data_IF_772254824797
#
_entry.id   IF_772254824797
#
_cell.length_a   1.000
_cell.length_b   1.000
_cell.length_c   1.000
_cell.angle_alpha   90.00
_cell.angle_beta   90.00
_cell.angle_gamma   90.00
#
_symmetry.space_group_name_H-M   'P 1'
#
loop_
_entity.id
_entity.type
_entity.pdbx_description
1 polymer ?
#
# COMPACT_ATOMS: atom_id res chain seq x y z
N UNK A 1 -62.11 -4.65 -10.38
CA UNK A 1 -61.00 -3.12 -9.89
C UNK A 1 -59.64 -3.87 -9.52
N UNK A 2 -58.56 -3.52 -9.64
CA UNK A 2 -56.96 -3.88 -9.31
C UNK A 2 -56.50 -5.22 -8.77
N UNK A 3 -55.55 -5.87 -8.98
CA UNK A 3 -54.50 -5.12 -9.30
C UNK A 3 -52.89 -6.07 -9.79
N UNK A 4 -52.80 -5.99 -11.02
CA UNK A 4 -51.38 -6.86 -11.29
C UNK A 4 -50.24 -6.47 -10.01
N UNK A 5 -49.42 -7.41 -9.71
CA UNK A 5 -48.24 -7.28 -9.32
C UNK A 5 -47.44 -8.78 -10.00
N UNK A 6 -46.34 -8.69 -10.46
CA UNK A 6 -44.90 -7.78 -10.54
C UNK A 6 -43.78 -8.50 -9.85
N UNK A 7 -43.15 -8.85 -11.02
CA UNK A 7 -42.23 -9.76 -10.51
C UNK A 7 -40.69 -9.02 -9.75
N UNK A 8 -40.01 -9.56 -8.78
CA UNK A 8 -39.13 -9.27 -8.49
C UNK A 8 -37.99 -10.51 -8.35
N UNK A 9 -36.96 -10.56 -9.62
CA UNK A 9 -36.06 -11.49 -9.79
C UNK A 9 -34.69 -10.84 -9.03
N UNK A 10 -34.41 -11.16 -7.72
CA UNK A 10 -33.48 -10.46 -7.02
C UNK A 10 -32.27 -11.04 -7.93
N UNK A 11 -31.02 -10.26 -8.52
CA UNK A 11 -30.08 -10.33 -8.33
C UNK A 11 -29.71 -10.34 -7.89
N UNK A 12 -28.89 -11.23 -7.02
CA UNK A 12 -27.43 -11.26 -5.96
C UNK A 12 -26.30 -10.87 -6.95
N UNK A 13 -26.08 -9.29 -6.92
CA UNK A 13 -24.69 -9.26 -7.70
C UNK A 13 -23.19 -9.62 -6.36
N UNK A 14 -22.81 -10.48 -6.99
CA UNK A 14 -21.30 -11.03 -5.53
C UNK A 14 -20.45 -10.44 -6.47
N UNK A 15 -20.22 -9.63 -5.69
CA UNK A 15 -19.23 -8.70 -6.14
C UNK A 15 -17.51 -9.17 -5.56
N UNK A 16 -17.34 -9.93 -6.70
CA UNK A 16 -15.46 -10.36 -6.21
C UNK A 16 -15.01 -9.75 -5.17
N UNK A 17 -14.76 -10.50 -4.46
CA UNK A 17 -14.04 -9.84 -2.91
C UNK A 17 -12.70 -10.00 -3.45
N UNK A 18 -12.14 -10.33 -4.08
CA UNK A 18 -10.30 -9.95 -4.42
C UNK A 18 -10.34 -8.31 -5.10
N UNK A 19 -11.10 -8.41 -6.01
CA UNK A 19 -11.32 -6.49 -6.48
C UNK A 19 -11.54 -5.50 -5.20
N UNK A 20 -12.48 -5.75 -4.12
CA UNK A 20 -12.90 -5.22 -3.03
C UNK A 20 -11.19 -5.03 -1.89
N UNK A 21 -10.57 -6.19 -1.90
CA UNK A 21 -9.47 -6.33 -1.18
C UNK A 21 -8.38 -5.52 -1.88
N UNK A 22 -7.93 -5.23 -3.32
CA UNK A 22 -7.02 -4.85 -3.60
C UNK A 22 -7.76 -3.40 -3.35
N UNK A 23 -8.99 -2.75 -4.05
CA UNK A 23 -8.62 -1.53 -3.49
C UNK A 23 -9.17 -0.74 -2.33
N UNK A 24 -8.92 -1.68 -1.84
CA UNK A 24 -8.85 -1.01 -0.08
C UNK A 24 -7.43 -1.14 0.75
N UNK A 25 -6.06 -1.74 0.45
CA UNK A 25 -4.72 -2.35 0.34
C UNK A 25 -4.06 -1.12 0.37
N UNK A 26 -3.15 -0.87 1.60
CA UNK A 26 -2.57 0.51 1.09
C UNK A 26 -2.84 1.82 0.81
N UNK A 27 -1.65 2.26 0.09
CA UNK A 27 -2.46 4.13 -0.35
C UNK A 27 -3.29 3.71 -1.23
N UNK A 28 -3.99 3.47 -2.37
CA UNK A 28 -5.37 3.03 -2.85
C UNK A 28 -6.16 3.20 -2.09
N UNK A 29 -6.17 2.47 -0.77
CA UNK A 29 -6.95 2.21 0.62
C UNK A 29 -6.92 3.54 0.81
N UNK A 30 -6.17 3.97 1.22
CA UNK A 30 -5.47 5.51 1.65
C UNK A 30 -6.56 6.80 1.18
N UNK A 31 -6.36 7.02 -0.08
CA UNK A 31 -6.77 7.70 -0.99
C UNK A 31 -8.89 7.51 -0.83
N UNK A 32 -9.39 6.49 -0.43
CA UNK A 32 -10.60 6.78 -0.69
C UNK A 32 -11.19 6.94 0.49
N UNK A 33 -10.46 7.32 1.60
CA UNK A 33 -10.75 7.27 3.42
C UNK A 33 -10.56 8.60 3.76
N UNK A 34 -11.49 9.34 3.77
CA UNK A 34 -11.90 10.77 4.13
C UNK A 34 -11.19 10.33 6.02
N UNK A 35 -10.26 11.33 6.41
CA UNK A 35 -10.20 11.72 7.52
C UNK A 35 -9.65 10.52 8.55
N UNK A 36 -8.89 9.57 8.01
CA UNK A 36 -8.79 8.15 8.22
C UNK A 36 -8.00 8.58 10.29
N UNK A 37 -8.43 7.77 10.73
CA UNK A 37 -7.79 7.32 12.45
C UNK A 37 -5.83 7.51 11.93
N UNK A 38 -5.38 7.50 12.92
CA UNK A 38 -4.17 7.35 13.04
C UNK A 38 -3.96 5.58 13.29
N UNK A 39 -4.46 4.80 13.43
CA UNK A 39 -4.55 3.63 13.27
C UNK A 39 -5.67 3.29 11.87
N UNK A 40 -5.97 3.76 10.97
CA UNK A 40 -5.77 3.47 9.69
C UNK A 40 -4.86 3.83 9.18
N UNK A 41 -4.46 5.00 9.35
CA UNK A 41 -3.01 5.22 9.01
C UNK A 41 -2.34 4.56 8.82
N UNK A 42 -1.45 4.13 10.25
CA UNK A 42 -0.91 3.29 10.53
C UNK A 42 -0.84 2.00 9.86
N UNK A 43 -2.37 1.06 9.28
CA UNK A 43 -2.84 0.56 8.39
C UNK A 43 -2.45 0.25 7.43
N UNK A 44 -2.92 1.48 6.72
CA UNK A 44 -2.12 1.62 5.05
C UNK A 44 -0.90 1.68 5.05
N UNK A 45 -0.35 2.29 5.66
CA UNK A 45 1.05 2.65 5.62
C UNK A 45 2.06 1.54 5.74
N UNK A 46 1.74 0.24 6.59
CA UNK A 46 2.67 -0.87 6.55
C UNK A 46 1.95 -2.00 5.70
N UNK A 47 0.87 -1.78 5.08
CA UNK A 47 0.14 -2.55 4.09
C UNK A 47 1.05 -1.90 2.82
N UNK A 48 1.31 -0.71 2.49
CA UNK A 48 2.22 -0.47 1.38
C UNK A 48 3.34 -0.69 1.19
N UNK A 49 4.05 -0.90 2.52
CA UNK A 49 5.54 -1.09 2.66
C UNK A 49 5.75 -2.84 2.43
N UNK A 50 4.47 -3.43 2.87
CA UNK A 50 4.22 -5.12 2.41
C UNK A 50 4.54 -4.95 0.52
N UNK A 51 3.29 -4.46 0.46
CA UNK A 51 2.97 -4.31 -1.18
C UNK A 51 4.36 -4.15 -1.84
N UNK A 52 5.32 -3.19 -1.84
CA UNK A 52 6.26 -2.61 -2.55
C UNK A 52 7.04 -4.05 -2.15
N UNK A 53 7.79 -4.33 -0.87
CA UNK A 53 8.64 -5.55 -0.81
C UNK A 53 8.24 -6.38 -1.64
N UNK A 54 6.75 -6.79 -1.53
CA UNK A 54 6.53 -8.48 -2.14
C UNK A 54 6.67 -8.01 -3.63
N UNK A 55 6.49 -7.12 -3.90
CA UNK A 55 6.30 -6.45 -5.39
C UNK A 55 7.83 -6.13 -6.00
N UNK A 56 8.68 -5.63 -5.18
CA UNK A 56 9.86 -5.61 -5.64
C UNK A 56 10.58 -7.65 -5.35
N UNK A 57 10.38 -7.98 -4.56
CA UNK A 57 11.08 -9.46 -3.96
C UNK A 57 10.61 -10.75 -5.64
N UNK A 58 9.37 -10.04 -5.81
CA UNK A 58 8.57 -10.95 -7.24
C UNK A 58 9.75 -10.52 -8.38
N UNK A 59 9.72 -9.34 -8.68
CA UNK A 59 10.85 -8.79 -9.80
C UNK A 59 12.20 -9.22 -10.00
N UNK A 60 12.91 -9.21 -8.47
CA UNK A 60 13.86 -9.84 -8.16
C UNK A 60 14.03 -11.70 -8.26
N UNK A 61 12.70 -12.30 -7.71
CA UNK A 61 12.80 -13.86 -8.68
C UNK A 61 12.98 -13.97 -9.99
N UNK A 62 12.26 -12.95 -10.55
CA UNK A 62 11.99 -13.08 -12.27
C UNK A 62 13.13 -12.55 -13.12
N UNK A 63 13.58 -11.18 -12.85
CA UNK A 63 14.70 -10.67 -13.46
C UNK A 63 16.43 -11.25 -12.83
N UNK A 64 16.30 -11.80 -11.37
CA UNK A 64 17.43 -11.77 -10.94
C UNK A 64 17.57 -10.60 -10.04
N UNK A 65 19.21 -10.15 -9.58
CA UNK A 65 19.44 -9.45 -9.03
C UNK A 65 20.03 -7.78 -9.51
N UNK A 66 19.13 -7.35 -9.76
CA UNK A 66 18.97 -6.04 -10.61
C UNK A 66 18.58 -4.99 -10.14
N UNK A 67 19.08 -4.03 -10.53
CA UNK A 67 19.41 -2.48 -9.49
C UNK A 67 18.04 -1.50 -10.31
N UNK A 68 16.91 -0.91 -9.38
CA UNK A 68 17.14 -0.77 -8.09
C UNK A 68 16.80 -1.52 -7.48
N UNK A 69 15.89 -2.61 -7.86
CA UNK A 69 15.70 -3.15 -7.07
C UNK A 69 15.84 -4.22 -5.86
N UNK A 70 17.07 -4.86 -6.16
CA UNK A 70 18.16 -5.18 -5.21
C UNK A 70 18.67 -4.40 -4.14
N UNK A 71 18.66 -3.16 -4.19
CA UNK A 71 18.78 -2.07 -3.09
C UNK A 71 17.87 -1.75 -2.62
N UNK A 72 16.49 -1.67 -2.65
CA UNK A 72 15.39 -0.97 -2.57
C UNK A 72 14.68 -1.77 -1.57
N UNK A 73 14.27 -3.13 -1.86
CA UNK A 73 14.08 -4.36 -1.20
C UNK A 73 14.46 -3.95 0.18
N UNK A 74 15.47 -3.83 0.69
CA UNK A 74 16.35 -3.82 2.13
C UNK A 74 15.95 -2.85 3.20
N UNK A 75 15.84 -1.55 2.52
CA UNK A 75 14.66 -0.24 2.90
C UNK A 75 13.54 -0.68 2.56
N UNK A 76 12.43 -1.23 2.14
CA UNK A 76 10.98 -1.57 2.53
C UNK A 76 11.43 -2.44 3.92
N UNK A 77 11.80 -3.41 4.33
CA UNK A 77 12.12 -4.46 5.35
C UNK A 77 12.52 -3.59 6.32
N UNK A 78 13.12 -2.51 6.43
CA UNK A 78 13.61 -0.95 7.62
C UNK A 78 12.14 -0.64 7.57
N UNK A 79 11.62 -0.32 6.52
CA UNK A 79 10.01 0.63 6.50
C UNK A 79 9.24 0.02 7.25
N UNK A 80 9.08 -1.08 7.09
CA UNK A 80 8.11 -2.26 7.75
C UNK A 80 8.28 -2.32 9.25
N UNK A 81 9.73 -2.17 9.58
CA UNK A 81 9.68 -2.30 11.26
C UNK A 81 9.95 -1.04 11.88
N UNK A 82 9.94 0.22 11.16
CA UNK A 82 9.88 1.23 11.91
C UNK A 82 8.41 1.80 12.12
N UNK A 83 7.49 0.73 11.28
CA UNK A 83 5.92 1.25 12.00
C UNK A 83 5.57 -0.05 12.76
N UNK A 84 6.25 -1.32 12.85
CA UNK A 84 5.52 -2.36 13.78
C UNK A 84 5.71 -1.48 15.25
N UNK A 85 6.68 -0.95 15.77
CA UNK A 85 6.85 -0.40 17.45
C UNK A 85 5.75 0.75 17.49
N UNK A 86 5.04 1.47 16.70
CA UNK A 86 4.04 2.51 16.52
C UNK A 86 2.59 1.93 16.50
N UNK A 87 2.50 0.09 16.60
CA UNK A 87 1.23 -0.31 16.34
C UNK A 87 1.30 -1.18 18.15
N UNK A 88 2.34 -1.41 18.58
CA UNK A 88 2.80 -2.50 19.26
C UNK A 88 2.66 -1.34 20.96
N UNK A 89 3.23 -0.06 20.47
CA UNK A 89 3.41 0.94 21.56
C UNK A 89 1.84 1.32 22.30
N UNK A 90 0.77 1.18 21.14
CA UNK A 90 -0.76 1.79 21.51
C UNK A 90 -1.80 -0.15 21.85
N UNK A 91 -1.31 -0.56 22.29
CA UNK A 91 -2.06 -1.85 21.80
C UNK A 91 -2.13 -2.87 20.65
N UNK A 92 -2.10 -2.11 19.73
CA UNK A 92 -2.99 -2.70 18.36
C UNK A 92 -2.37 -3.87 18.14
N UNK A 93 -3.36 -4.19 17.41
CA UNK A 93 -2.62 -5.70 16.65
C UNK A 93 -1.76 -5.39 15.08
N UNK A 94 -1.01 -5.81 14.66
CA UNK A 94 0.15 -5.19 13.66
C UNK A 94 -0.90 -6.46 12.58
N UNK A 95 -1.50 -5.62 10.98
CA UNK A 95 -1.63 -6.05 10.20
C UNK A 95 -1.11 -7.36 9.42
N UNK A 96 -1.56 -8.55 9.06
CA UNK A 96 -1.34 -9.67 8.41
C UNK A 96 -0.76 -9.41 7.32
N UNK A 97 0.42 -9.71 6.70
CA UNK A 97 0.82 -9.53 5.41
C UNK A 97 -0.27 -10.17 4.42
N UNK A 98 -0.70 -9.83 3.54
CA UNK A 98 -1.66 -10.20 2.38
C UNK A 98 -0.67 -10.01 1.13
N UNK A 99 0.07 -9.05 0.98
CA UNK A 99 0.27 -8.39 -0.52
C UNK A 99 0.61 -9.37 -1.34
N UNK A 100 1.11 -10.50 -1.13
CA UNK A 100 1.36 -11.77 -2.27
C UNK A 100 0.51 -12.08 -2.67
N UNK A 101 -1.00 -11.84 -2.34
CA UNK A 101 -2.38 -12.19 -3.37
C UNK A 101 -2.54 -11.22 -4.41
N UNK A 102 -1.53 -9.67 -4.15
CA UNK A 102 -2.07 -8.50 -5.12
C UNK A 102 -0.75 -8.37 -5.43
N UNK A 103 0.28 -9.03 -5.81
CA UNK A 103 1.35 -8.81 -6.48
C UNK A 103 1.36 -8.90 -7.61
N UNK A 104 2.04 -8.09 -8.42
CA UNK A 104 1.72 -8.29 -10.46
C UNK A 104 2.99 -8.97 -10.84
N UNK A 105 3.33 -10.28 -11.29
CA UNK A 105 4.25 -10.76 -12.11
C UNK A 105 4.89 -9.85 -13.58
N UNK A 106 5.68 -8.90 -13.97
CA UNK A 106 6.09 -7.93 -15.12
C UNK A 106 6.59 -8.96 -16.04
N UNK A 107 6.32 -8.95 -17.03
CA UNK A 107 6.75 -9.95 -18.28
C UNK A 107 8.18 -8.94 -18.65
N UNK A 108 7.86 -7.64 -17.90
CA UNK A 108 9.54 -7.22 -19.14
C UNK A 108 10.39 -6.18 -17.81
N UNK A 109 11.42 -6.26 -17.86
CA UNK A 109 11.86 -5.51 -16.32
C UNK A 109 11.51 -3.65 -17.02
N UNK A 110 11.43 -3.37 -17.89
CA UNK A 110 10.69 -1.95 -18.32
C UNK A 110 9.69 -2.02 -17.35
N UNK A 111 8.47 -2.89 -17.75
CA UNK A 111 7.30 -3.07 -16.92
C UNK A 111 7.65 -3.10 -15.59
N UNK A 112 8.18 -3.84 -14.88
CA UNK A 112 8.67 -4.04 -13.12
C UNK A 112 9.13 -2.57 -13.32
N UNK A 113 9.81 -1.24 -13.62
CA UNK A 113 10.68 -0.42 -13.66
C UNK A 113 9.43 0.75 -13.39
N UNK A 114 8.47 0.47 -14.00
CA UNK A 114 7.36 1.57 -14.51
C UNK A 114 6.04 1.15 -13.10
N UNK A 115 5.77 -0.01 -12.98
CA UNK A 115 5.63 -0.32 -11.69
C UNK A 115 5.89 -0.11 -10.52
N UNK A 116 7.15 0.21 -10.29
CA UNK A 116 8.33 0.64 -9.12
C UNK A 116 7.92 1.78 -9.15
N UNK A 117 8.23 2.72 -10.31
CA UNK A 117 7.46 4.04 -10.18
C UNK A 117 6.14 4.31 -10.02
N UNK A 118 5.40 3.99 -10.28
CA UNK A 118 3.89 4.40 -10.15
C UNK A 118 3.85 3.76 -8.06
N UNK A 119 4.01 2.90 -7.22
CA UNK A 119 4.42 2.00 -6.56
C UNK A 119 4.83 3.35 -5.66
N UNK A 120 6.23 3.87 -6.07
CA UNK A 120 6.64 5.28 -4.86
C UNK A 120 5.89 6.35 -4.95
N UNK A 121 5.34 6.60 -6.14
CA UNK A 121 4.76 7.80 -6.64
C UNK A 121 3.45 7.95 -5.47
N UNK A 122 2.58 7.00 -5.20
CA UNK A 122 1.47 6.31 -4.18
C UNK A 122 1.59 6.80 -3.01
N UNK A 123 2.87 6.05 -3.02
CA UNK A 123 3.35 6.06 -1.40
C UNK A 123 3.60 6.96 -1.28
N UNK A 124 4.68 8.20 -1.71
CA UNK A 124 4.58 9.57 -1.20
C UNK A 124 3.17 10.40 -1.45
N UNK A 125 2.12 10.16 -2.57
CA UNK A 125 1.17 11.17 -2.35
C UNK A 125 0.42 10.64 -0.72
N UNK A 126 0.40 8.84 -0.25
CA UNK A 126 0.04 9.11 1.02
C UNK A 126 0.86 9.51 2.33
N UNK A 127 1.62 9.58 2.19
CA UNK A 127 2.34 10.31 3.15
C UNK A 127 2.13 11.44 3.25
N UNK A 128 2.48 12.33 2.02
CA UNK A 128 2.16 13.68 2.13
C UNK A 128 0.90 13.64 2.33
N UNK A 129 -0.52 13.20 2.38
CA UNK A 129 -1.73 12.82 2.62
C UNK A 129 -1.93 12.64 4.17
N UNK A 130 -1.18 11.96 4.85
CA UNK A 130 -0.72 12.09 6.22
C UNK A 130 -0.66 12.60 6.96
N UNK A 131 0.59 13.33 6.47
CA UNK A 131 1.33 13.98 7.20
C UNK A 131 0.34 15.80 6.65
N UNK A 132 -0.50 16.23 6.38
CA UNK A 132 -1.35 17.33 6.58
C UNK A 132 -2.51 16.93 7.65
N UNK A 133 -2.69 15.96 8.39
CA UNK A 133 -3.52 15.70 9.76
C UNK A 133 -3.10 16.84 11.40
N UNK A 134 -3.96 17.48 11.51
CA UNK A 134 -3.42 18.37 12.03
C UNK A 134 -3.09 18.07 13.49
N UNK A 135 -3.70 16.85 13.98
CA UNK A 135 -3.70 15.81 15.53
C UNK A 135 -2.60 14.29 15.39
N UNK A 136 -1.58 14.74 14.02
CA UNK A 136 -0.82 13.21 13.88
C UNK A 136 0.32 13.19 14.97
N UNK A 137 0.08 12.13 16.25
CA UNK A 137 1.56 12.16 17.19
C UNK A 137 2.70 11.95 16.84
N UNK A 138 3.55 13.10 17.47
CA UNK A 138 5.12 13.31 16.88
C UNK A 138 5.63 11.98 16.09
N UNK A 139 5.59 10.73 17.14
CA UNK A 139 6.35 9.44 16.87
C UNK A 139 5.77 9.08 15.30
N UNK A 140 4.17 9.08 15.51
CA UNK A 140 4.35 8.70 14.20
C UNK A 140 4.36 9.46 12.49
N UNK A 141 3.89 11.08 13.02
CA UNK A 141 4.82 12.12 12.09
C UNK A 141 6.04 11.99 11.87
N UNK A 142 7.21 11.31 13.03
CA UNK A 142 8.59 11.46 12.28
C UNK A 142 8.87 10.05 11.55
N UNK A 143 8.02 9.01 11.99
CA UNK A 143 7.82 8.12 10.80
C UNK A 143 7.24 8.14 9.49
N UNK A 144 6.35 8.93 9.49
CA UNK A 144 5.79 9.39 8.28
C UNK A 144 7.07 10.23 7.37
N UNK A 145 7.52 10.97 7.90
CA UNK A 145 8.44 11.83 7.40
C UNK A 145 9.78 11.32 6.64
N UNK A 146 10.19 10.42 8.17
CA UNK A 146 11.23 9.11 6.92
C UNK A 146 10.78 8.75 5.79
N UNK A 147 9.80 8.32 5.74
CA UNK A 147 9.47 7.30 4.72
C UNK A 147 8.78 8.09 3.57
N UNK A 148 7.97 9.20 3.83
CA UNK A 148 8.29 10.39 2.57
C UNK A 148 9.41 10.48 2.07
N UNK A 149 10.62 10.62 2.87
CA UNK A 149 11.90 10.88 2.30
C UNK A 149 12.53 9.83 1.53
N UNK A 150 12.45 8.42 2.33
CA UNK A 150 12.96 7.20 1.70
C UNK A 150 12.01 6.88 0.51
N UNK A 151 10.94 7.30 -0.09
CA UNK A 151 10.14 6.67 -0.95
C UNK A 151 10.15 8.04 -2.26
N UNK A 152 10.91 8.68 -2.11
CA UNK A 152 11.57 10.43 -2.84
C UNK A 152 12.85 10.03 -2.98
N UNK A 153 13.50 8.97 -2.28
CA UNK A 153 15.23 8.49 -2.96
C UNK A 153 14.89 7.01 -3.87
N UNK A 154 13.48 6.46 -3.72
CA UNK A 154 13.18 4.91 -4.56
C UNK A 154 13.12 5.51 -5.68
N UNK A 155 11.83 6.59 -6.06
CA UNK A 155 11.41 7.10 -6.98
C UNK A 155 12.90 7.53 -7.96
N UNK A 156 13.67 8.37 -7.38
CA UNK A 156 14.84 9.36 -8.24
C UNK A 156 15.52 7.28 -8.16
N UNK A 157 15.77 6.72 -7.80
CA UNK A 157 16.56 5.14 -8.01
C UNK A 157 15.42 4.68 -9.86
N UNK A 158 14.73 4.60 -9.60
CA UNK A 158 13.23 4.32 -10.25
C UNK A 158 13.74 4.79 -11.85
N UNK A 159 13.63 6.16 -11.62
CA UNK A 159 13.78 7.00 -13.34
C UNK A 159 15.27 7.39 -13.35
N UNK A 160 16.36 6.82 -13.39
CA UNK A 160 17.36 6.99 -13.95
C UNK A 160 17.59 5.80 -14.82
#
# INVERSE_FOLDING_TARGET
MKLIYGILLGILLMFNTAFAAEASYGAKGAVNTPQPTVQEMLTFAIQDEYLAHSQYAAVLDTFGKVRPFSNIILSEERHISYLQPLFTDRGWDIPTDKSKELVMTPKTFTEALKLGVQAETDNIAMYEYFLQQPELPSDVKTVFELLLSASNKHLQAFSK
#
